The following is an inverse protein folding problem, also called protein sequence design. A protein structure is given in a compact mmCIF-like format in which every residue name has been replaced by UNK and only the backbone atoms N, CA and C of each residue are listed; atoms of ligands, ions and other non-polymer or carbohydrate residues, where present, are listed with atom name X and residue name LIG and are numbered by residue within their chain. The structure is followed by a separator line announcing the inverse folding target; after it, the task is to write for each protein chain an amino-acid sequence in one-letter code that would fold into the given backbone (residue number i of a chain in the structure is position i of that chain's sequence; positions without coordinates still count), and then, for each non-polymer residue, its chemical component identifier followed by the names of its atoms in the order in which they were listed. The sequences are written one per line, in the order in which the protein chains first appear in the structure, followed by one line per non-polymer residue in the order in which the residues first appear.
data_IF_207554667227
#
_entry.id   IF_207554667227
#
_cell.length_a   1.000
_cell.length_b   1.000
_cell.length_c   1.000
_cell.angle_alpha   90.00
_cell.angle_beta   90.00
_cell.angle_gamma   90.00
#
_symmetry.space_group_name_H-M   'P 1'
#
loop_
_entity.id
_entity.type
_entity.pdbx_description
1 polymer ?
#
# COMPACT_ATOMS: atom_id res chain seq x y z
N UNK A 1 -5.31 -10.35 -20.85
CA UNK A 1 -3.96 -10.87 -20.91
C UNK A 1 -3.31 -10.05 -21.89
N UNK A 2 -3.83 -9.10 -23.17
CA UNK A 2 -3.28 -8.35 -23.73
C UNK A 2 -1.56 -7.77 -23.61
N UNK A 3 -2.06 -6.99 -22.11
CA UNK A 3 -0.46 -6.34 -21.58
C UNK A 3 0.51 -7.36 -21.46
N UNK A 4 0.02 -8.75 -20.73
CA UNK A 4 1.46 -9.46 -20.51
C UNK A 4 1.63 -10.04 -21.91
N UNK A 5 0.82 -10.87 -22.95
CA UNK A 5 1.55 -10.65 -24.44
C UNK A 5 2.35 -9.43 -25.05
N UNK A 6 1.65 -8.30 -25.12
CA UNK A 6 2.50 -6.93 -25.57
C UNK A 6 3.93 -7.01 -24.87
N UNK A 7 4.28 -7.26 -23.79
CA UNK A 7 5.83 -6.78 -23.16
C UNK A 7 6.07 -8.13 -23.18
N UNK A 8 5.16 -9.47 -23.02
CA UNK A 8 6.27 -10.43 -22.97
C UNK A 8 6.91 -10.54 -24.69
N UNK A 9 6.38 -10.40 -25.65
CA UNK A 9 7.13 -9.69 -27.06
C UNK A 9 7.95 -9.01 -27.02
N UNK A 10 8.16 -7.96 -26.56
CA UNK A 10 9.12 -6.76 -26.48
C UNK A 10 10.24 -7.23 -25.72
N UNK A 11 9.67 -7.92 -24.76
CA UNK A 11 10.70 -8.67 -23.83
C UNK A 11 11.84 -9.98 -24.14
N UNK A 12 11.27 -10.83 -25.52
CA UNK A 12 11.49 -11.87 -25.78
C UNK A 12 11.48 -13.21 -24.83
N UNK A 13 10.14 -12.77 -23.66
CA UNK A 13 10.31 -14.23 -22.88
C UNK A 13 8.91 -14.44 -22.89
N UNK A 14 8.33 -15.67 -22.36
CA UNK A 14 6.95 -16.37 -22.04
C UNK A 14 6.54 -16.19 -20.55
N UNK A 15 5.36 -16.56 -20.27
CA UNK A 15 4.23 -16.59 -19.11
C UNK A 15 3.73 -15.78 -19.52
N UNK A 16 3.44 -15.54 -17.62
CA UNK A 16 1.85 -15.00 -17.40
C UNK A 16 3.03 -13.89 -15.96
N UNK A 17 2.61 -12.72 -16.64
CA UNK A 17 3.19 -11.47 -16.05
C UNK A 17 2.54 -11.19 -14.47
N UNK A 18 1.08 -11.27 -14.50
CA UNK A 18 -0.17 -11.51 -13.37
C UNK A 18 -0.52 -12.81 -12.82
N UNK A 19 -0.47 -12.89 -11.09
CA UNK A 19 -0.67 -14.20 -10.87
C UNK A 19 -2.23 -14.16 -10.73
N UNK A 20 -3.51 -14.28 -11.23
CA UNK A 20 -4.35 -14.84 -10.91
C UNK A 20 -5.31 -13.16 -11.55
N UNK A 21 -6.80 -13.06 -10.78
CA UNK A 21 -7.63 -11.85 -11.14
C UNK A 21 -6.93 -10.51 -9.72
N UNK A 22 -7.03 -9.80 -9.98
CA UNK A 22 -6.68 -8.54 -8.94
C UNK A 22 -8.77 -9.02 -8.04
N UNK A 23 -8.03 -8.93 -6.97
CA UNK A 23 -9.40 -8.55 -5.84
C UNK A 23 -10.01 -7.02 -5.70
N UNK A 24 -11.13 -6.98 -5.70
CA UNK A 24 -11.80 -5.53 -5.91
C UNK A 24 -12.95 -5.91 -5.33
N UNK A 25 -13.20 -5.08 -3.82
CA UNK A 25 -14.44 -4.84 -2.82
C UNK A 25 -14.14 -3.34 -2.66
N UNK A 26 -15.56 -2.40 -2.68
CA UNK A 26 -16.07 -1.14 -1.87
C UNK A 26 -15.58 -1.59 -0.63
N UNK A 27 -15.04 -0.43 -0.05
CA UNK A 27 -14.97 -0.23 1.23
C UNK A 27 -15.81 0.93 1.85
N UNK A 28 -16.51 1.22 2.63
CA UNK A 28 -16.95 2.43 3.71
C UNK A 28 -15.38 3.06 4.61
N UNK A 29 -15.75 3.84 4.44
CA UNK A 29 -14.61 5.23 5.38
C UNK A 29 -14.21 4.69 6.33
N UNK A 30 -14.90 3.98 7.20
CA UNK A 30 -14.21 3.03 8.33
C UNK A 30 -13.05 1.82 7.97
N UNK A 31 -13.49 1.41 7.28
CA UNK A 31 -13.08 0.11 6.37
C UNK A 31 -11.68 1.03 5.14
N UNK A 32 -11.64 1.36 4.67
CA UNK A 32 -11.03 2.42 4.06
C UNK A 32 -9.61 2.84 5.33
N UNK A 33 -9.85 3.22 5.92
CA UNK A 33 -9.12 3.93 6.89
C UNK A 33 -7.80 2.50 7.81
N UNK A 34 -8.80 0.89 7.25
CA UNK A 34 -8.45 -0.06 7.66
C UNK A 34 -7.57 -0.39 6.81
N UNK A 35 -7.71 -0.01 5.42
CA UNK A 35 -7.32 -0.55 4.18
C UNK A 35 -5.72 0.43 3.90
N UNK A 36 -5.82 1.16 4.06
CA UNK A 36 -4.40 1.91 4.38
C UNK A 36 -3.32 1.82 5.26
N UNK A 37 -3.86 1.18 6.48
CA UNK A 37 -2.94 1.09 7.31
C UNK A 37 -2.19 -0.57 7.04
N UNK A 38 -3.34 -1.41 6.63
CA UNK A 38 -2.68 -2.89 5.93
C UNK A 38 -1.66 -2.66 4.67
N UNK A 39 -2.36 -1.69 4.07
CA UNK A 39 -1.37 -1.57 2.49
C UNK A 39 0.09 -1.03 3.16
N UNK A 40 0.06 0.17 4.09
CA UNK A 40 1.26 0.79 4.37
C UNK A 40 2.27 -0.20 4.93
N UNK A 41 1.68 -1.20 5.98
CA UNK A 41 2.17 -1.84 7.19
C UNK A 41 2.89 -3.15 6.25
N UNK A 42 2.25 -3.52 5.05
CA UNK A 42 3.17 -4.42 4.79
C UNK A 42 4.48 -4.91 4.30
N UNK A 43 4.92 -3.94 3.89
CA UNK A 43 6.32 -4.39 4.26
C UNK A 43 6.87 -4.41 5.53
N UNK A 44 6.76 -4.12 6.81
CA UNK A 44 6.83 -4.32 8.45
C UNK A 44 6.24 -5.58 8.10
N UNK A 45 5.03 -6.36 7.90
CA UNK A 45 4.51 -7.26 8.01
C UNK A 45 5.63 -8.44 7.20
N UNK A 46 6.12 -8.39 6.31
CA UNK A 46 7.01 -8.88 5.32
C UNK A 46 8.12 -8.57 5.98
N UNK A 47 8.70 -8.10 6.99
CA UNK A 47 9.77 -7.80 7.73
C UNK A 47 10.84 -7.49 6.43
N UNK A 48 10.69 -6.65 5.48
CA UNK A 48 11.33 -5.69 4.34
C UNK A 48 12.02 -4.53 5.38
N UNK A 49 11.57 -4.28 6.06
CA UNK A 49 11.71 -2.80 7.01
C UNK A 49 10.76 -2.88 8.76
N UNK A 50 11.92 -2.15 9.45
CA UNK A 50 11.07 -1.75 11.01
C UNK A 50 9.95 -0.67 10.88
N UNK A 51 9.78 0.14 10.42
CA UNK A 51 8.84 1.00 10.17
C UNK A 51 7.91 1.20 8.99
N UNK A 52 7.12 1.33 8.49
CA UNK A 52 6.34 1.44 7.19
C UNK A 52 6.37 3.08 6.72
N UNK A 53 7.32 3.73 7.28
CA UNK A 53 8.14 4.78 6.82
C UNK A 53 9.50 4.68 6.08
N UNK A 54 9.61 3.72 6.37
CA UNK A 54 11.13 3.29 5.83
C UNK A 54 11.55 2.57 4.39
N UNK A 55 10.22 1.87 4.15
CA UNK A 55 9.92 1.29 2.94
C UNK A 55 9.68 2.57 1.25
N UNK A 56 10.92 3.23 0.92
CA UNK A 56 11.01 3.72 -0.03
C UNK A 56 9.66 3.83 -1.53
N UNK A 57 9.02 2.78 -1.28
CA UNK A 57 7.88 2.23 -2.46
C UNK A 57 6.86 2.76 -1.73
N UNK A 58 6.53 3.01 -0.93
CA UNK A 58 4.77 3.41 -0.50
C UNK A 58 4.60 4.81 -0.47
N UNK A 59 3.48 5.50 0.00
CA UNK A 59 2.98 6.98 0.56
C UNK A 59 2.93 7.19 1.53
N UNK A 60 3.85 6.41 2.82
CA UNK A 60 3.86 6.55 4.18
C UNK A 60 4.44 7.66 4.22
N UNK A 61 5.76 7.91 4.20
CA UNK A 61 6.63 8.55 4.21
C UNK A 61 5.88 10.15 3.44
N UNK A 62 5.17 10.33 2.95
CA UNK A 62 4.28 11.31 2.32
C UNK A 62 2.99 11.84 3.35
N UNK A 63 2.51 10.72 3.94
CA UNK A 63 0.99 10.86 4.42
C UNK A 63 2.15 10.77 5.91
N UNK A 64 3.08 10.88 6.58
CA UNK A 64 3.40 11.32 7.35
C UNK A 64 4.34 12.47 7.42
N UNK A 65 4.16 13.18 6.48
CA UNK A 65 4.61 14.79 6.34
C UNK A 65 6.17 14.67 6.15
N UNK A 66 7.04 13.95 6.33
CA UNK A 66 8.52 13.63 6.16
C UNK A 66 8.79 14.01 4.44
N UNK A 67 8.00 13.68 3.27
CA UNK A 67 9.03 13.66 1.90
C UNK A 67 7.63 14.42 1.63
N UNK A 68 7.23 15.60 0.74
CA UNK A 68 6.80 15.64 -0.74
C UNK A 68 6.82 15.45 -1.95
N UNK A 69 6.04 14.82 -2.66
CA UNK A 69 5.57 13.98 -3.52
C UNK A 69 3.97 14.32 -4.38
N UNK A 70 4.34 14.85 -5.67
CA UNK A 70 3.68 15.52 -6.54
C UNK A 70 2.41 14.27 -7.30
N UNK A 71 2.83 12.67 -6.87
CA UNK A 71 1.93 11.68 -7.77
C UNK A 71 1.51 10.98 -6.34
N UNK A 72 1.38 11.91 -5.00
CA UNK A 72 0.84 11.40 -4.11
C UNK A 72 -0.86 12.39 -3.89
N UNK A 73 -1.64 11.59 -4.20
CA UNK A 73 -2.98 12.39 -3.64
C UNK A 73 -3.65 13.08 -2.19
N UNK A 74 -4.09 13.97 -1.50
CA UNK A 74 -3.45 13.74 -0.39
C UNK A 74 -5.22 13.44 -0.06
N UNK A 75 -5.34 12.50 0.74
CA UNK A 75 -6.59 11.79 1.57
C UNK A 75 -7.13 12.00 2.89
N UNK A 76 -7.66 12.92 3.13
CA UNK A 76 -7.96 13.34 4.71
C UNK A 76 -8.10 11.77 5.33
N UNK A 77 -7.59 11.23 5.96
CA UNK A 77 -8.14 10.48 7.08
C UNK A 77 -8.51 10.39 8.09
N UNK A 78 -8.22 11.48 8.65
CA UNK A 78 -8.37 12.23 9.98
C UNK A 78 -7.55 12.29 10.85
N UNK A 79 -6.59 11.99 10.22
CA UNK A 79 -4.79 11.23 11.36
C UNK A 79 -4.04 12.50 10.64
N UNK A 80 -3.38 13.40 11.66
CA UNK A 80 -2.61 14.38 11.36
C UNK A 80 -1.41 13.39 10.92
N UNK A 81 -0.28 14.47 10.14
CA UNK A 81 0.71 13.86 9.15
C UNK A 81 2.11 13.67 10.80
N UNK A 82 1.44 14.09 11.64
CA UNK A 82 2.69 14.36 13.11
C UNK A 82 2.31 12.97 13.67
N UNK A 83 0.88 12.39 13.78
CA UNK A 83 0.41 11.22 14.42
C UNK A 83 0.70 10.39 13.46
N UNK A 84 0.72 10.06 12.08
CA UNK A 84 0.48 8.72 11.22
C UNK A 84 1.80 7.84 11.48
N UNK A 85 2.66 7.62 11.99
CA UNK A 85 3.30 6.50 12.38
C UNK A 85 3.10 6.10 13.77
N UNK A 86 2.14 6.80 14.25
CA UNK A 86 1.87 6.06 15.66
C UNK A 86 0.58 5.78 15.45
N UNK A 87 -0.73 6.46 13.93
CA UNK A 87 -1.64 5.49 13.86
C UNK A 87 -1.20 3.99 13.17
N UNK A 88 0.00 4.14 12.22
CA UNK A 88 0.29 3.05 11.42
C UNK A 88 0.91 1.97 12.99
N UNK A 89 1.47 2.18 13.65
CA UNK A 89 2.09 1.37 14.72
C UNK A 89 0.63 0.97 15.25
N UNK A 90 -0.46 1.44 15.68
CA UNK A 90 -1.60 0.89 16.27
C UNK A 90 -2.79 0.10 16.03
N UNK A 91 -2.43 -0.48 14.69
CA UNK A 91 -2.66 -0.72 13.82
C UNK A 91 -2.31 -2.32 13.29
N UNK A 92 -0.82 -2.57 13.79
CA UNK A 92 0.05 -3.64 13.70
C UNK A 92 -0.59 -4.48 14.93
N UNK A 93 -1.12 -5.77 14.76
CA UNK A 93 -1.49 -6.69 15.33
C UNK A 93 -2.78 -6.50 15.73
N UNK A 94 -3.60 -5.86 15.30
CA UNK A 94 -5.09 -5.79 15.32
C UNK A 94 -5.44 -7.05 13.71
N UNK A 95 -6.30 -8.13 13.76
CA UNK A 95 -6.97 -8.61 13.13
C UNK A 95 -7.65 -8.16 12.30
N UNK A 96 -6.89 -7.06 11.27
CA UNK A 96 -6.94 -6.37 9.75
C UNK A 96 -7.77 -7.59 8.84
N UNK A 97 -8.92 -7.24 8.45
CA UNK A 97 -9.61 -7.66 7.42
C UNK A 97 -8.91 -8.99 7.16
N UNK A 98 -9.46 -10.07 7.05
CA UNK A 98 -9.33 -11.05 6.51
C UNK A 98 -9.84 -11.19 4.80
N UNK A 99 -9.28 -10.69 4.16
CA UNK A 99 -9.64 -10.91 2.87
C UNK A 99 -10.04 -12.18 2.22
#
# INVERSE_FOLDING_TARGET
MRYSQYINKQQNITGILWQGRFFSSPLDEQYTYYGFAYVENNPVKAKMVENATDYKYSSAMCHAGLVNNSLVTDYDIGVLPSEYQDYLKSMVGVSMIKL
#
